data_IF_444066138670
#
_entry.id   IF_444066138670
#
_cell.length_a   1.000
_cell.length_b   1.000
_cell.length_c   1.000
_cell.angle_alpha   90.00
_cell.angle_beta   90.00
_cell.angle_gamma   90.00
#
_symmetry.space_group_name_H-M   'P 1'
#
loop_
_entity.id
_entity.type
_entity.pdbx_description
1 polymer ?
#
# COMPACT_ATOMS: atom_id res chain seq x y z
N UNK A 1 50.20 -24.99 11.40
CA UNK A 1 49.10 -25.91 10.33
C UNK A 1 48.19 -26.24 11.36
N UNK A 2 46.87 -25.34 11.35
CA UNK A 2 46.06 -24.93 10.05
C UNK A 2 44.94 -25.51 10.79
N UNK A 3 44.13 -24.47 10.72
CA UNK A 3 42.60 -24.85 11.25
C UNK A 3 41.54 -25.39 9.92
N UNK A 4 40.89 -25.81 10.55
CA UNK A 4 39.73 -26.90 9.52
C UNK A 4 38.48 -25.57 10.34
N UNK A 5 38.74 -24.92 9.01
CA UNK A 5 37.39 -23.86 9.26
C UNK A 5 36.38 -24.33 7.68
N UNK A 6 35.37 -25.32 8.32
CA UNK A 6 34.40 -25.42 7.06
C UNK A 6 33.87 -24.10 6.47
N UNK A 7 33.62 -23.65 5.47
CA UNK A 7 32.90 -22.26 5.21
C UNK A 7 31.11 -23.05 5.15
N UNK A 8 30.51 -22.44 6.59
CA UNK A 8 28.76 -22.86 6.21
C UNK A 8 28.47 -22.44 5.38
N UNK A 9 27.32 -23.22 4.17
CA UNK A 9 26.93 -22.63 3.27
C UNK A 9 25.86 -21.65 3.48
N UNK A 10 26.00 -19.97 3.24
CA UNK A 10 24.89 -19.78 3.25
C UNK A 10 23.67 -19.76 2.43
N UNK A 11 22.31 -19.96 3.34
CA UNK A 11 21.11 -20.13 2.46
C UNK A 11 21.28 -19.40 0.95
N UNK A 12 21.06 -19.92 -0.17
CA UNK A 12 20.63 -19.53 -1.55
C UNK A 12 19.66 -18.14 -1.30
N UNK A 13 20.64 -17.52 -1.45
CA UNK A 13 19.38 -16.05 -1.86
C UNK A 13 18.60 -15.72 -2.51
N UNK A 14 17.99 -14.95 -2.44
CA UNK A 14 16.53 -14.95 -3.75
C UNK A 14 17.05 -14.77 -4.28
N UNK A 15 16.30 -15.34 -5.76
CA UNK A 15 16.94 -14.63 -7.18
C UNK A 15 17.61 -13.34 -7.92
N UNK A 16 18.56 -13.39 -8.67
CA UNK A 16 19.07 -12.02 -8.96
C UNK A 16 17.75 -11.44 -10.24
N UNK A 17 17.35 -10.63 -9.77
CA UNK A 17 16.28 -9.87 -10.51
C UNK A 17 15.05 -9.48 -9.60
N UNK A 18 15.12 -9.84 -8.27
CA UNK A 18 13.97 -9.43 -7.38
C UNK A 18 14.39 -7.60 -7.46
N UNK A 19 13.88 -7.13 -7.49
CA UNK A 19 13.81 -5.36 -7.34
C UNK A 19 13.88 -4.77 -6.04
N UNK A 20 14.72 -5.95 -5.04
CA UNK A 20 15.63 -5.31 -3.93
C UNK A 20 16.92 -4.89 -4.24
N UNK A 21 17.37 -5.39 -5.19
CA UNK A 21 19.33 -5.72 -5.60
C UNK A 21 19.15 -3.84 -6.16
N UNK A 22 18.00 -3.40 -6.90
CA UNK A 22 18.37 -2.50 -7.35
C UNK A 22 18.84 -0.98 -6.31
N UNK A 23 19.42 0.05 -7.72
CA UNK A 23 19.64 0.78 -6.64
C UNK A 23 18.91 2.02 -6.12
N UNK A 24 18.33 2.55 -4.93
CA UNK A 24 17.13 3.20 -4.25
C UNK A 24 15.92 3.78 -5.45
N UNK A 25 16.85 4.52 -6.11
CA UNK A 25 16.48 5.50 -7.13
C UNK A 25 15.86 4.72 -8.07
N UNK A 26 16.16 3.59 -8.85
CA UNK A 26 15.98 3.01 -9.92
C UNK A 26 14.58 1.95 -9.25
N UNK A 27 15.00 1.82 -7.54
CA UNK A 27 13.45 0.83 -7.72
C UNK A 27 12.02 2.09 -7.47
N UNK A 28 12.85 2.76 -6.70
CA UNK A 28 11.61 4.44 -7.12
C UNK A 28 10.97 4.37 -8.02
N UNK A 29 11.78 5.03 -8.63
CA UNK A 29 11.21 4.23 -10.61
C UNK A 29 10.13 3.86 -10.88
N UNK A 30 10.73 2.25 -10.94
CA UNK A 30 10.05 1.01 -10.86
C UNK A 30 8.95 0.66 -9.65
N UNK A 31 8.94 1.41 -9.05
CA UNK A 31 8.16 1.21 -8.52
C UNK A 31 6.66 2.46 -8.68
N UNK A 32 7.15 3.97 -8.94
CA UNK A 32 6.29 4.97 -9.92
C UNK A 32 6.02 4.34 -11.07
N UNK A 33 6.68 4.22 -12.08
CA UNK A 33 6.24 3.29 -13.11
C UNK A 33 4.94 2.26 -13.38
N UNK A 34 5.10 1.13 -12.40
CA UNK A 34 4.41 0.45 -11.70
C UNK A 34 2.98 0.87 -11.53
N UNK A 35 3.54 2.12 -10.72
CA UNK A 35 2.03 2.49 -10.05
C UNK A 35 1.03 3.73 -10.98
N UNK A 36 1.66 4.37 -11.99
CA UNK A 36 0.89 4.59 -13.34
C UNK A 36 0.35 3.75 -14.10
N UNK A 37 1.10 2.58 -14.87
CA UNK A 37 0.55 1.66 -15.03
C UNK A 37 -0.77 0.91 -14.87
N UNK A 38 -1.14 0.90 -13.60
CA UNK A 38 -2.07 0.57 -12.78
C UNK A 38 -3.38 1.68 -12.84
N UNK A 39 -3.23 3.06 -13.56
CA UNK A 39 -4.35 4.24 -13.57
C UNK A 39 -5.18 4.35 -12.62
N UNK A 40 -4.28 4.16 -11.33
CA UNK A 40 -4.83 4.89 -9.97
C UNK A 40 -4.53 6.09 -9.82
N UNK A 41 -5.69 6.84 -9.96
CA UNK A 41 -5.77 8.43 -9.84
C UNK A 41 -5.35 8.76 -8.12
N UNK A 42 -4.09 9.45 -7.82
CA UNK A 42 -3.50 9.08 -6.15
C UNK A 42 -4.08 11.13 -6.10
N UNK A 43 -5.34 11.13 -4.69
CA UNK A 43 -5.99 12.63 -4.49
C UNK A 43 -5.13 12.42 -3.31
N UNK A 44 -4.00 13.63 -2.94
CA UNK A 44 -3.95 14.39 -1.67
C UNK A 44 -4.67 15.24 -0.93
N UNK A 45 -4.93 14.98 -0.05
CA UNK A 45 -6.05 15.92 0.71
C UNK A 45 -5.50 16.19 2.53
N UNK A 46 -5.99 17.15 2.76
CA UNK A 46 -5.69 17.44 4.45
C UNK A 46 -7.14 17.36 5.37
N UNK A 47 -7.14 16.90 6.46
CA UNK A 47 -8.09 17.05 7.11
C UNK A 47 -8.05 17.97 8.52
N UNK A 48 -9.05 18.15 8.85
CA UNK A 48 -8.95 18.87 9.86
C UNK A 48 -8.37 18.23 11.73
N UNK A 49 -8.09 18.54 12.90
CA UNK A 49 -7.51 17.50 13.37
C UNK A 49 -9.05 16.27 14.16
N UNK A 50 -10.19 17.31 13.85
CA UNK A 50 -10.70 16.60 14.97
C UNK A 50 -11.95 15.22 13.69
N UNK A 51 -11.51 15.80 12.09
CA UNK A 51 -11.94 14.75 11.46
C UNK A 51 -10.96 13.73 10.99
N UNK A 52 -9.53 14.47 11.74
CA UNK A 52 -9.06 13.44 11.84
C UNK A 52 -9.48 11.89 12.94
N UNK A 53 -9.43 12.99 13.64
CA UNK A 53 -10.11 11.87 15.13
C UNK A 53 -10.94 11.12 14.85
N UNK A 54 -11.82 11.41 14.42
CA UNK A 54 -12.83 10.39 13.50
C UNK A 54 -12.92 9.34 12.02
N UNK A 55 -11.58 9.55 11.98
CA UNK A 55 -11.13 8.73 10.91
C UNK A 55 -10.43 7.46 11.51
N UNK A 56 -10.37 7.55 12.52
CA UNK A 56 -9.46 6.66 13.49
C UNK A 56 -10.82 5.82 14.51
N UNK A 57 -11.57 6.22 14.64
CA UNK A 57 -13.05 5.82 15.22
C UNK A 57 -13.64 4.93 14.08
N UNK A 58 -13.75 5.20 12.51
CA UNK A 58 -13.82 4.91 11.55
C UNK A 58 -13.08 3.75 11.09
N UNK A 59 -11.74 3.92 11.24
CA UNK A 59 -11.17 2.87 10.92
C UNK A 59 -11.45 1.42 11.86
N UNK A 60 -11.33 1.50 13.53
CA UNK A 60 -12.03 0.62 14.26
C UNK A 60 -13.31 -0.13 14.23
N UNK A 61 -14.32 0.92 13.67
CA UNK A 61 -15.45 0.37 13.10
C UNK A 61 -15.40 -0.57 12.12
N UNK A 62 -15.31 -0.28 11.01
CA UNK A 62 -15.11 -0.99 10.25
C UNK A 62 -14.03 -2.19 9.90
N UNK A 63 -12.98 -2.58 10.74
CA UNK A 63 -11.55 -3.19 10.81
C UNK A 63 -10.85 -2.89 9.97
N UNK A 64 -10.76 -1.66 9.45
CA UNK A 64 -9.87 -1.30 8.41
C UNK A 64 -8.36 -0.96 8.34
N UNK A 65 -7.20 -1.62 8.40
CA UNK A 65 -6.46 -1.49 8.33
C UNK A 65 -5.20 -0.41 8.19
N UNK A 66 -5.99 0.18 6.86
CA UNK A 66 -5.14 1.65 7.05
C UNK A 66 -6.47 2.61 6.70
N UNK A 67 -5.79 3.66 7.05
CA UNK A 67 -6.76 4.93 6.46
C UNK A 67 -7.12 5.10 5.39
N UNK A 68 -6.19 5.06 3.95
CA UNK A 68 -6.90 4.66 3.02
C UNK A 68 -8.20 3.73 2.58
N UNK A 69 -7.98 2.40 3.35
CA UNK A 69 -9.16 1.67 2.94
C UNK A 69 -10.82 2.35 3.60
N UNK A 70 -10.21 2.86 5.03
CA UNK A 70 -11.64 3.73 5.54
C UNK A 70 -11.98 5.11 4.43
N UNK A 71 -11.26 5.82 4.30
CA UNK A 71 -11.08 6.65 3.56
C UNK A 71 -12.23 6.25 1.88
N UNK A 72 -11.49 5.24 1.75
CA UNK A 72 -12.30 4.54 -0.13
C UNK A 72 -13.85 4.38 0.11
N UNK A 73 -13.60 3.53 1.79
CA UNK A 73 -15.41 2.96 2.50
C UNK A 73 -16.09 3.73 2.51
N UNK A 74 -15.59 5.02 3.58
CA UNK A 74 -16.36 6.68 3.67
C UNK A 74 -16.84 6.87 1.98
N UNK A 75 -16.10 6.82 1.08
CA UNK A 75 -16.38 7.34 -0.17
C UNK A 75 -17.20 6.61 -1.03
N UNK A 76 -17.24 5.73 -0.88
CA UNK A 76 -18.50 4.90 -1.70
C UNK A 76 -19.77 4.26 -0.64
N UNK A 77 -19.80 4.86 0.39
CA UNK A 77 -20.92 5.06 1.16
C UNK A 77 -21.35 6.24 0.90
N UNK A 78 -21.06 7.44 0.78
CA UNK A 78 -21.22 8.65 -0.04
C UNK A 78 -21.67 8.64 -1.10
N UNK A 79 -21.29 7.86 -2.14
CA UNK A 79 -21.36 7.71 -3.39
C UNK A 79 -22.52 7.01 -3.88
N UNK A 80 -23.21 5.71 -3.05
CA UNK A 80 -24.02 4.56 -2.99
C UNK A 80 -25.56 5.94 -2.09
N UNK A 81 -25.07 7.17 -1.26
CA UNK A 81 -26.34 7.84 -0.97
C UNK A 81 -26.74 8.63 -1.67
N UNK A 82 -25.79 9.27 -2.58
CA UNK A 82 -25.98 10.45 -3.49
C UNK A 82 -26.54 9.82 -4.92
N UNK A 83 -25.83 9.05 -5.14
CA UNK A 83 -26.48 7.76 -6.29
C UNK A 83 -27.33 6.38 -6.03
N UNK A 84 -28.29 6.48 -5.76
CA UNK A 84 -29.11 5.43 -5.16
C UNK A 84 -29.32 4.28 -6.18
N UNK A 85 -29.13 4.43 -7.74
CA UNK A 85 -29.22 3.74 -8.74
C UNK A 85 -28.20 3.15 -8.59
N UNK A 86 -26.76 3.40 -8.33
CA UNK A 86 -25.72 2.89 -8.27
C UNK A 86 -25.18 1.67 -7.53
N UNK A 87 -26.08 0.44 -8.22
CA UNK A 87 -25.23 -1.20 -7.35
C UNK A 87 -24.54 -1.51 -7.58
N UNK A 88 -23.26 -1.05 -7.05
CA UNK A 88 -21.69 -1.44 -7.27
C UNK A 88 -21.75 -2.88 -8.02
N UNK A 89 -20.87 -2.95 -8.87
CA UNK A 89 -20.64 -4.03 -9.79
C UNK A 89 -19.41 -4.90 -9.18
N UNK A 90 -19.99 -6.09 -9.48
CA UNK A 90 -19.11 -7.47 -8.93
C UNK A 90 -18.25 -7.21 -8.00
#
# INVERSE_FOLDING_TARGET
MSTDDQPAKRPRGRPAGSGAQQPPQVRARQSRENRAGTGATRLDFSLDPASSGQLVELMELWNARTRKEAVQHALSVVYQTVNPTFKGGA
#
